data_IF_310859019470
#
_entry.id   IF_310859019470
#
_cell.length_a   1.000
_cell.length_b   1.000
_cell.length_c   1.000
_cell.angle_alpha   90.00
_cell.angle_beta   90.00
_cell.angle_gamma   90.00
#
_symmetry.space_group_name_H-M   'P 1'
#
loop_
_entity.id
_entity.type
_entity.pdbx_description
1 polymer ?
#
# COMPACT_ATOMS: atom_id res chain seq x y z
N UNK A 1 -25.15 -6.50 -18.01
CA UNK A 1 -24.27 -5.22 -16.81
C UNK A 1 -22.89 -5.38 -17.50
N UNK A 2 -22.90 -4.68 -17.75
CA UNK A 2 -20.90 -4.16 -17.46
C UNK A 2 -20.39 -3.51 -16.37
N UNK A 3 -20.06 -4.76 -15.65
CA UNK A 3 -19.27 -4.64 -14.31
C UNK A 3 -18.43 -3.28 -14.69
N UNK A 4 -18.47 -1.90 -13.93
CA UNK A 4 -17.73 -1.43 -14.09
C UNK A 4 -16.42 -1.66 -13.21
N UNK A 5 -15.50 -1.09 -14.01
CA UNK A 5 -13.98 -1.67 -13.68
C UNK A 5 -13.78 -0.21 -12.77
N UNK A 6 -13.29 -0.56 -11.91
CA UNK A 6 -12.65 -0.16 -10.38
C UNK A 6 -11.31 0.30 -10.89
N UNK A 7 -11.57 1.81 -11.58
CA UNK A 7 -9.88 2.15 -11.50
C UNK A 7 -9.22 2.42 -10.79
N UNK A 8 -8.51 1.79 -10.18
CA UNK A 8 -8.09 2.25 -8.93
C UNK A 8 -6.62 3.72 -9.26
N UNK A 9 -6.89 4.29 -8.90
CA UNK A 9 -6.50 5.55 -8.24
C UNK A 9 -4.91 5.31 -8.44
N UNK A 10 -4.41 6.88 -9.38
CA UNK A 10 -2.38 6.59 -8.71
C UNK A 10 -2.03 7.08 -7.38
N UNK A 11 -3.21 7.65 -6.79
CA UNK A 11 -2.63 8.22 -5.50
C UNK A 11 -2.72 7.05 -4.77
N UNK A 12 -3.82 5.94 -4.39
CA UNK A 12 -4.03 4.77 -3.74
C UNK A 12 -2.94 3.97 -4.02
N UNK A 13 -2.59 3.69 -5.50
CA UNK A 13 -1.43 3.01 -6.01
C UNK A 13 -0.16 3.60 -4.79
N UNK A 14 0.14 5.02 -5.55
CA UNK A 14 1.29 5.23 -4.41
C UNK A 14 0.90 4.55 -2.73
N UNK A 15 -0.08 5.31 -2.16
CA UNK A 15 -0.13 4.93 -0.54
C UNK A 15 0.01 3.71 -0.19
N UNK A 16 -0.60 2.81 -1.13
CA UNK A 16 -0.06 1.40 -0.84
C UNK A 16 0.88 0.68 -0.50
N UNK A 17 1.89 1.71 -1.71
CA UNK A 17 3.32 0.91 -1.49
C UNK A 17 4.18 2.11 -0.41
N UNK A 18 3.80 2.97 -0.29
CA UNK A 18 4.51 3.72 1.19
C UNK A 18 4.01 3.17 2.60
N UNK A 19 2.99 2.27 2.78
CA UNK A 19 2.34 1.61 4.00
C UNK A 19 3.47 0.70 3.69
N UNK A 20 3.28 -0.22 2.61
CA UNK A 20 3.85 -1.80 2.25
C UNK A 20 5.77 -1.92 2.53
N UNK A 21 6.25 -0.53 2.22
CA UNK A 21 7.30 -0.16 2.48
C UNK A 21 7.62 -0.18 3.82
N UNK A 22 6.80 0.57 4.46
CA UNK A 22 7.29 0.61 5.77
C UNK A 22 6.60 -0.66 6.80
N UNK A 23 5.72 -1.20 6.50
CA UNK A 23 5.72 -2.36 6.63
C UNK A 23 6.48 -3.36 6.53
N UNK A 24 7.28 -3.76 5.59
CA UNK A 24 8.29 -4.58 5.11
C UNK A 24 9.75 -4.35 5.75
N UNK A 25 9.79 -3.17 5.99
CA UNK A 25 10.93 -2.55 7.27
C UNK A 25 10.75 -2.74 8.69
N UNK A 26 9.86 -2.98 9.42
CA UNK A 26 9.80 -3.24 10.48
C UNK A 26 8.78 -4.49 10.78
N UNK A 27 8.45 -5.37 9.80
CA UNK A 27 8.05 -7.22 9.69
C UNK A 27 9.46 -7.64 9.96
N UNK A 28 10.71 -7.57 9.45
CA UNK A 28 11.71 -8.20 9.95
C UNK A 28 12.40 -8.29 11.19
N UNK A 29 11.89 -6.71 12.05
CA UNK A 29 12.34 -6.47 13.80
C UNK A 29 11.59 -7.63 14.30
N UNK A 30 10.32 -8.61 14.17
CA UNK A 30 9.65 -9.40 15.07
C UNK A 30 8.89 -8.63 15.90
N UNK A 31 8.51 -7.66 15.24
CA UNK A 31 6.90 -6.72 16.37
C UNK A 31 5.77 -7.11 15.37
N UNK A 32 4.79 -7.14 16.42
CA UNK A 32 3.37 -7.51 15.93
C UNK A 32 2.90 -6.44 15.24
N UNK A 33 2.20 -6.84 13.88
CA UNK A 33 1.40 -6.00 13.15
C UNK A 33 0.67 -4.87 13.81
N UNK A 34 0.39 -4.84 15.14
CA UNK A 34 -1.11 -3.87 15.88
C UNK A 34 0.35 -2.93 16.65
N UNK A 35 1.67 -3.08 16.40
CA UNK A 35 3.00 -2.65 17.17
C UNK A 35 2.69 -1.76 15.91
N UNK A 36 3.54 -2.33 14.71
CA UNK A 36 4.09 -1.90 13.59
C UNK A 36 2.94 -0.63 13.04
N UNK A 37 2.00 -0.99 12.71
CA UNK A 37 0.85 -0.23 12.82
C UNK A 37 0.68 1.43 13.46
N UNK A 38 0.81 1.14 15.30
CA UNK A 38 0.20 1.62 15.87
C UNK A 38 1.77 2.64 15.91
N UNK A 39 3.09 2.16 15.90
CA UNK A 39 4.31 3.08 15.88
C UNK A 39 5.15 3.82 14.43
N UNK A 40 4.89 2.70 13.52
CA UNK A 40 5.13 3.65 12.31
C UNK A 40 3.98 4.23 11.38
N UNK A 41 3.47 3.35 11.13
CA UNK A 41 1.98 3.62 10.20
C UNK A 41 0.72 4.92 10.57
N UNK A 42 0.72 4.72 11.90
CA UNK A 42 -0.39 5.47 12.46
C UNK A 42 0.13 7.08 12.63
N UNK A 43 1.24 7.47 12.91
CA UNK A 43 1.52 8.64 12.48
C UNK A 43 1.41 9.26 11.37
N UNK A 44 2.25 8.72 10.49
CA UNK A 44 2.00 9.09 8.85
C UNK A 44 0.64 9.08 7.86
N UNK A 45 0.21 7.86 8.30
CA UNK A 45 -1.32 7.68 7.96
C UNK A 45 -2.12 7.10 9.24
N UNK A 46 -3.14 7.68 9.24
CA UNK A 46 -3.95 7.57 10.46
C UNK A 46 -5.33 6.70 9.50
N UNK A 47 -4.72 5.37 10.21
CA UNK A 47 -5.88 4.39 9.01
C UNK A 47 -6.01 3.37 10.40
N UNK A 48 -7.21 2.75 9.98
CA UNK A 48 -7.91 1.91 10.80
C UNK A 48 -7.21 0.22 10.36
N UNK A 49 -7.17 -0.55 11.40
CA UNK A 49 -6.54 -2.37 11.61
C UNK A 49 -7.29 -2.67 10.26
N UNK A 50 -8.25 -2.86 9.70
CA UNK A 50 -9.55 -3.17 8.67
C UNK A 50 -8.52 -2.95 7.04
N UNK A 51 -8.02 -1.45 7.31
CA UNK A 51 -8.05 -0.97 6.32
C UNK A 51 -6.23 -0.93 5.59
N UNK A 52 -5.52 -1.44 7.10
CA UNK A 52 -4.17 -1.93 6.95
C UNK A 52 -3.98 -3.24 6.15
N UNK A 53 -4.94 -4.34 6.66
CA UNK A 53 -4.67 -5.58 6.20
C UNK A 53 -5.17 -5.73 4.82
N UNK A 54 -6.68 -4.59 4.63
CA UNK A 54 -6.85 -4.64 2.22
C UNK A 54 -5.91 -3.71 1.94
N UNK A 55 -4.79 -3.16 2.37
CA UNK A 55 -4.05 -2.26 1.72
C UNK A 55 -2.86 -3.54 1.26
N UNK A 56 -2.38 -4.32 2.43
CA UNK A 56 -1.86 -5.99 2.52
C UNK A 56 -1.94 -6.54 1.67
N UNK A 57 -3.46 -6.76 1.91
CA UNK A 57 -4.23 -7.83 0.35
C UNK A 57 -4.18 -7.25 -0.92
N UNK A 58 -4.55 -5.76 -0.86
CA UNK A 58 -4.12 -5.14 -2.05
C UNK A 58 -3.00 -4.87 -2.63
N UNK A 59 -2.34 -4.92 -2.16
CA UNK A 59 -0.56 -5.15 -2.75
C UNK A 59 -0.21 -6.49 -3.40
N UNK A 60 -0.74 -7.29 -3.34
CA UNK A 60 -1.00 -8.60 -4.29
C UNK A 60 -1.64 -8.27 -5.03
N UNK A 61 -2.29 -7.50 -5.44
CA UNK A 61 -3.58 -7.50 -6.62
C UNK A 61 -2.74 -7.36 -7.52
N UNK A 62 -2.77 -7.87 -8.68
CA UNK A 62 -1.94 -7.25 -10.25
C UNK A 62 -2.21 -6.45 -10.85
N UNK A 63 -3.25 -5.45 -10.62
CA UNK A 63 -3.87 -4.53 -10.71
C UNK A 63 -2.97 -3.56 -10.13
N UNK A 64 -2.61 -3.61 -8.86
CA UNK A 64 -2.02 -2.15 -7.99
C UNK A 64 -0.54 -2.21 -8.69
N UNK A 65 0.14 -3.88 -8.71
CA UNK A 65 1.05 -4.04 -9.35
C UNK A 65 1.97 -3.20 -10.10
N UNK A 66 0.90 -3.48 -11.71
CA UNK A 66 0.88 -2.84 -12.61
C UNK A 66 0.80 -1.32 -12.72
N UNK A 67 0.17 -0.70 -11.55
CA UNK A 67 -0.11 0.88 -11.40
C UNK A 67 1.12 1.34 -10.84
N UNK A 68 1.86 0.68 -9.88
CA UNK A 68 2.93 0.71 -9.39
C UNK A 68 3.99 0.75 -10.09
N UNK A 69 4.52 0.08 -11.61
CA UNK A 69 5.22 -0.24 -12.01
C UNK A 69 4.54 1.00 -12.90
N UNK A 70 3.77 1.56 -13.47
CA UNK A 70 3.53 2.50 -14.22
C UNK A 70 4.01 4.05 -13.12
N UNK A 71 3.67 3.89 -12.34
CA UNK A 71 4.74 4.87 -11.54
C UNK A 71 5.65 5.24 -10.91
N UNK A 72 6.55 3.89 -10.69
CA UNK A 72 8.16 4.21 -11.19
C UNK A 72 8.87 4.31 -12.25
N UNK A 73 7.89 4.22 -13.57
CA UNK A 73 8.71 4.27 -14.68
C UNK A 73 8.94 6.06 -14.88
N UNK A 74 7.54 6.76 -14.58
CA UNK A 74 6.65 8.01 -14.72
C UNK A 74 7.67 8.79 -14.10
N UNK A 75 8.28 8.44 -12.72
CA UNK A 75 9.56 8.80 -11.99
C UNK A 75 10.54 9.11 -12.36
N UNK A 76 11.20 7.65 -13.29
CA UNK A 76 12.33 7.86 -13.72
C UNK A 76 12.60 8.67 -15.25
N UNK A 77 11.72 9.61 -15.68
CA UNK A 77 11.88 9.96 -16.80
C UNK A 77 11.90 11.74 -16.36
N UNK A 78 12.32 11.90 -14.95
CA UNK A 78 13.21 13.10 -14.87
C UNK A 78 14.15 13.26 -13.97
#
# INVERSE_FOLDING_TARGET
>A
MKKRRNIIGMSYAHRVTEVLRIYEEHARSGLSNREILRRYIWPVYPICEKTFYNIINASADPRIKARQSELDAQLTLF
#
